data_IF_376418579672
#
_entry.id   IF_376418579672
#
_cell.length_a   1.000
_cell.length_b   1.000
_cell.length_c   1.000
_cell.angle_alpha   90.00
_cell.angle_beta   90.00
_cell.angle_gamma   90.00
#
_symmetry.space_group_name_H-M   'P 1'
#
loop_
_entity.id
_entity.type
_entity.pdbx_description
1 polymer ?
#
# COMPACT_ATOMS: atom_id res chain seq x y z
N UNK A 1 9.04 -5.39 -11.83
CA UNK A 1 8.26 -3.65 -11.91
C UNK A 1 8.66 -3.30 -13.28
N UNK A 2 10.28 -3.20 -13.78
CA UNK A 2 10.26 -2.58 -14.79
C UNK A 2 9.80 -3.17 -16.68
N UNK A 3 10.20 -4.81 -16.67
CA UNK A 3 9.98 -5.14 -17.52
C UNK A 3 8.36 -5.43 -17.88
N UNK A 4 7.51 -5.93 -17.03
CA UNK A 4 6.03 -6.11 -16.89
C UNK A 4 5.52 -4.79 -16.98
N UNK A 5 6.05 -3.54 -16.61
CA UNK A 5 6.18 -2.26 -16.61
C UNK A 5 6.03 -2.20 -18.47
N UNK A 6 6.97 -2.45 -18.90
CA UNK A 6 7.17 -2.12 -20.25
C UNK A 6 6.27 -2.52 -21.20
N UNK A 7 6.14 -4.04 -20.79
CA UNK A 7 5.35 -5.00 -21.51
C UNK A 7 3.46 -4.11 -21.50
N UNK A 8 3.34 -3.98 -20.36
CA UNK A 8 1.71 -3.29 -20.38
C UNK A 8 1.39 -1.59 -20.87
N UNK A 9 2.47 -1.43 -20.99
CA UNK A 9 2.31 -0.02 -21.42
C UNK A 9 2.66 0.13 -22.94
N UNK A 10 3.46 -0.45 -23.25
CA UNK A 10 3.65 -0.48 -24.60
C UNK A 10 2.34 -1.09 -25.50
N UNK A 11 1.61 -2.38 -24.29
CA UNK A 11 -0.14 -2.76 -25.45
C UNK A 11 -0.69 -1.70 -24.92
N UNK A 12 -0.72 -1.22 -23.81
CA UNK A 12 -1.94 -0.27 -23.21
C UNK A 12 -1.93 0.46 -24.56
N UNK A 13 -1.03 1.61 -24.57
CA UNK A 13 -0.78 2.78 -25.35
C UNK A 13 -1.09 2.46 -27.04
N UNK A 14 -0.25 1.52 -27.25
CA UNK A 14 -0.70 1.41 -28.60
C UNK A 14 -2.27 0.76 -28.76
N UNK A 15 -2.80 -0.06 -28.08
CA UNK A 15 -4.20 -0.20 -27.87
C UNK A 15 -5.06 0.38 -28.06
N UNK A 16 -5.08 1.69 -27.32
CA UNK A 16 -5.99 2.68 -26.67
C UNK A 16 -5.57 3.70 -27.67
N UNK A 17 -4.78 3.95 -28.75
CA UNK A 17 -4.43 4.85 -29.60
C UNK A 17 -4.94 5.06 -31.04
N UNK A 18 -4.72 3.74 -31.13
CA UNK A 18 -5.07 3.03 -32.81
C UNK A 18 -6.71 2.69 -32.44
N UNK A 19 -7.10 2.02 -31.60
CA UNK A 19 -8.47 1.55 -31.19
C UNK A 19 -9.57 2.55 -31.18
N UNK A 20 -9.02 3.49 -30.14
CA UNK A 20 -10.15 4.83 -29.37
C UNK A 20 -9.72 5.91 -30.31
N UNK A 21 -8.73 6.44 -30.71
CA UNK A 21 -8.37 7.35 -31.44
C UNK A 21 -8.64 8.13 -33.06
N UNK A 22 -7.43 6.82 -33.69
CA UNK A 22 -7.90 6.98 -34.91
C UNK A 22 -8.71 6.06 -35.61
N UNK A 23 -9.28 4.72 -34.79
CA UNK A 23 -10.27 3.82 -35.73
C UNK A 23 -11.71 3.78 -35.20
N UNK A 24 -11.83 4.63 -34.13
CA UNK A 24 -13.25 4.66 -33.01
C UNK A 24 -13.96 3.48 -32.88
N UNK A 25 -12.79 2.59 -32.48
CA UNK A 25 -13.77 1.46 -32.07
C UNK A 25 -13.68 1.31 -30.83
N UNK A 26 -14.59 0.85 -29.78
CA UNK A 26 -14.29 0.23 -28.27
C UNK A 26 -12.97 0.28 -28.08
N UNK A 27 -13.00 0.26 -26.84
CA UNK A 27 -11.87 -0.28 -25.54
C UNK A 27 -11.93 -1.89 -25.74
N UNK A 28 -11.16 -2.51 -25.47
CA UNK A 28 -10.77 -3.32 -25.71
C UNK A 28 -11.94 -4.22 -26.54
N UNK A 29 -11.98 -4.23 -27.29
CA UNK A 29 -12.33 -4.27 -28.89
C UNK A 29 -11.81 -5.64 -29.60
N UNK A 30 -12.63 -6.89 -29.93
CA UNK A 30 -11.47 -8.29 -30.35
C UNK A 30 -10.48 -8.28 -31.25
N UNK A 31 -11.07 -7.17 -32.17
CA UNK A 31 -10.72 -6.51 -33.54
C UNK A 31 -9.12 -6.20 -33.56
N UNK A 32 -8.91 -5.10 -32.73
CA UNK A 32 -8.03 -5.06 -31.85
C UNK A 32 -6.95 -6.07 -31.53
N UNK A 33 -5.72 -6.02 -32.56
CA UNK A 33 -4.74 -7.30 -31.86
C UNK A 33 -3.58 -6.60 -30.88
N UNK A 34 -3.39 -5.97 -30.14
CA UNK A 34 -2.85 -5.39 -29.46
C UNK A 34 -3.95 -6.31 -27.72
N UNK A 35 -5.13 -5.90 -27.75
CA UNK A 35 -5.96 -6.36 -26.82
C UNK A 35 -5.87 -7.63 -25.70
N UNK A 36 -5.01 -8.72 -26.30
CA UNK A 36 -4.40 -9.65 -25.57
C UNK A 36 -3.32 -9.43 -25.14
N UNK A 37 -2.58 -8.65 -25.58
CA UNK A 37 -1.17 -7.90 -24.54
C UNK A 37 -1.41 -7.34 -23.41
N UNK A 38 -2.15 -6.64 -23.72
CA UNK A 38 -2.91 -5.56 -22.97
C UNK A 38 -3.29 -5.94 -21.48
N UNK A 39 -4.44 -7.16 -21.66
CA UNK A 39 -5.01 -7.59 -20.47
C UNK A 39 -3.76 -8.41 -19.87
N UNK A 40 -3.24 -9.16 -20.69
CA UNK A 40 -2.08 -10.07 -19.76
C UNK A 40 -0.82 -8.85 -19.66
N UNK A 41 -0.95 -8.03 -19.74
CA UNK A 41 -0.18 -6.49 -19.72
C UNK A 41 -0.72 -6.13 -18.18
N UNK A 42 -1.65 -6.33 -17.64
CA UNK A 42 -1.74 -6.32 -16.47
C UNK A 42 -1.62 -6.93 -15.51
N UNK A 43 -1.81 -8.45 -15.25
CA UNK A 43 -1.16 -9.50 -14.97
C UNK A 43 0.28 -9.45 -14.36
N UNK A 44 0.75 -8.89 -15.79
CA UNK A 44 2.29 -9.30 -15.63
C UNK A 44 3.01 -7.96 -15.26
N UNK A 45 2.23 -7.09 -15.35
CA UNK A 45 2.83 -5.48 -14.62
C UNK A 45 2.30 -4.98 -13.63
N UNK A 46 1.13 -5.28 -13.48
CA UNK A 46 0.46 -4.86 -12.50
C UNK A 46 -0.13 -5.18 -11.10
N UNK A 47 0.05 -6.60 -11.53
CA UNK A 47 -0.35 -7.93 -10.45
C UNK A 47 0.98 -8.16 -10.25
N UNK A 48 2.04 -8.93 -11.05
CA UNK A 48 3.31 -9.69 -10.64
C UNK A 48 4.02 -8.71 -10.68
N UNK A 49 4.48 -7.56 -11.24
CA UNK A 49 5.12 -6.54 -10.36
C UNK A 49 4.68 -5.91 -9.32
N UNK A 50 3.90 -5.45 -8.94
CA UNK A 50 3.20 -5.06 -7.98
C UNK A 50 3.32 -5.65 -6.91
N UNK A 51 3.41 -6.97 -6.68
CA UNK A 51 3.42 -7.80 -5.62
C UNK A 51 5.09 -8.69 -5.76
N UNK A 52 5.92 -8.28 -6.37
CA UNK A 52 7.17 -8.00 -6.22
C UNK A 52 8.18 -7.10 -5.65
N UNK A 53 7.04 -6.11 -5.75
CA UNK A 53 8.00 -4.64 -5.49
C UNK A 53 7.37 -4.65 -3.54
N UNK A 54 5.95 -4.91 -3.29
CA UNK A 54 5.61 -4.76 -1.84
C UNK A 54 6.57 -5.78 -1.17
N UNK A 55 6.46 -7.65 -1.46
CA UNK A 55 7.34 -8.41 -1.20
C UNK A 55 8.71 -7.50 -0.51
N UNK A 56 9.27 -7.19 -1.84
CA UNK A 56 10.86 -6.03 -1.46
C UNK A 56 10.54 -5.29 -0.08
N UNK A 57 9.09 -4.41 -0.33
CA UNK A 57 9.18 -3.43 0.66
C UNK A 57 9.54 -3.90 2.23
N UNK A 58 8.03 -5.13 2.43
CA UNK A 58 8.35 -5.54 3.20
C UNK A 58 9.76 -6.46 4.33
N UNK A 59 10.18 -7.22 3.39
CA UNK A 59 11.29 -7.74 3.15
C UNK A 59 12.51 -6.93 4.10
N UNK A 60 12.80 -5.37 3.20
CA UNK A 60 13.51 -4.33 3.87
C UNK A 60 13.08 -3.93 5.05
N UNK A 61 12.07 -3.72 5.40
CA UNK A 61 11.43 -3.23 6.21
C UNK A 61 11.67 -3.63 7.85
N UNK A 62 11.91 -5.29 7.36
CA UNK A 62 11.68 -6.05 8.46
C UNK A 62 13.51 -6.51 8.61
N UNK A 63 14.06 -6.68 7.46
CA UNK A 63 15.28 -7.20 8.02
C UNK A 63 16.30 -5.32 8.39
N UNK A 64 16.16 -4.28 7.97
CA UNK A 64 16.20 -3.04 8.65
C UNK A 64 16.35 -2.88 10.16
N UNK A 65 14.95 -3.27 10.57
CA UNK A 65 14.85 -3.24 12.06
C UNK A 65 15.64 -4.27 12.90
N UNK A 66 15.66 -5.64 11.72
CA UNK A 66 16.30 -6.66 12.80
C UNK A 66 17.96 -6.69 12.73
N UNK A 67 18.61 -6.00 11.69
CA UNK A 67 20.03 -5.62 11.76
C UNK A 67 19.97 -4.38 13.19
N UNK A 68 19.40 -3.28 13.17
CA UNK A 68 19.07 -2.66 14.21
C UNK A 68 19.27 -3.13 15.92
N UNK A 69 18.18 -4.05 15.61
CA UNK A 69 17.58 -4.75 17.00
C UNK A 69 19.23 -5.95 17.14
N UNK A 70 19.87 -6.67 16.34
CA UNK A 70 20.49 -7.32 16.56
C UNK A 70 22.29 -6.98 16.82
N UNK A 71 22.34 -5.78 17.47
CA UNK A 71 23.19 -4.99 17.81
C UNK A 71 22.80 -4.00 18.50
N UNK A 72 21.09 -4.06 19.28
CA UNK A 72 20.85 -3.28 20.09
C UNK A 72 20.40 -4.45 21.63
N UNK A 73 20.29 -4.27 22.51
CA UNK A 73 19.85 -4.90 24.11
C UNK A 73 19.09 -5.93 23.90
N UNK A 74 18.19 -6.13 22.59
CA UNK A 74 17.71 -7.23 22.53
C UNK A 74 18.33 -8.45 21.66
N UNK A 75 19.15 -8.05 20.81
CA UNK A 75 20.14 -9.13 20.67
C UNK A 75 21.03 -8.96 21.70
N UNK A 76 22.19 -8.46 21.93
CA UNK A 76 23.26 -8.52 23.06
C UNK A 76 22.82 -9.28 23.89
N UNK A 77 20.87 -9.14 24.63
CA UNK A 77 20.85 -10.03 26.01
C UNK A 77 19.58 -11.20 25.46
N UNK A 78 20.12 -11.63 23.52
CA UNK A 78 19.45 -12.44 23.48
C UNK A 78 18.03 -12.96 23.72
N UNK A 79 17.30 -11.49 23.57
CA UNK A 79 15.94 -11.82 23.74
C UNK A 79 15.07 -11.60 22.66
N UNK A 80 14.72 -13.08 22.58
CA UNK A 80 13.80 -13.66 21.13
C UNK A 80 12.93 -12.56 20.65
N UNK A 81 12.24 -12.77 21.82
CA UNK A 81 10.92 -12.34 21.65
C UNK A 81 10.55 -10.70 21.24
N UNK A 82 11.52 -9.64 21.63
CA UNK A 82 11.74 -8.50 21.52
C UNK A 82 12.48 -8.33 20.29
N UNK A 83 13.30 -9.13 19.77
CA UNK A 83 14.02 -9.09 18.66
C UNK A 83 13.40 -9.62 17.47
N UNK A 84 12.13 -10.26 17.77
CA UNK A 84 11.16 -10.19 17.37
C UNK A 84 10.15 -9.39 16.50
N UNK A 85 10.26 -8.98 17.11
CA UNK A 85 9.06 -7.55 17.30
C UNK A 85 8.25 -6.98 16.33
N UNK A 86 9.67 -7.09 14.58
CA UNK A 86 9.18 -6.77 13.37
C UNK A 86 8.65 -7.69 13.40
N UNK A 87 8.22 -8.92 13.05
CA UNK A 87 7.59 -10.58 12.71
C UNK A 87 6.38 -10.56 13.88
N UNK A 88 6.30 -10.29 14.96
CA UNK A 88 5.47 -10.24 15.56
C UNK A 88 4.21 -9.27 15.18
N UNK A 89 4.65 -7.95 15.18
CA UNK A 89 3.55 -6.98 14.11
C UNK A 89 3.29 -7.16 13.21
N UNK A 90 3.69 -7.97 12.09
CA UNK A 90 3.03 -8.60 10.70
C UNK A 90 2.29 -9.62 11.05
N UNK A 91 2.41 -10.50 11.91
CA UNK A 91 1.75 -11.69 12.30
C UNK A 91 0.09 -11.43 12.75
N UNK A 92 -0.05 -9.79 13.32
CA UNK A 92 -1.03 -9.59 14.05
C UNK A 92 -1.29 -8.69 12.85
N UNK A 93 -0.75 -7.88 12.23
CA UNK A 93 -1.10 -7.41 11.20
C UNK A 93 -2.39 -8.45 9.98
N UNK A 94 -1.81 -9.50 10.04
CA UNK A 94 -1.89 -10.79 8.97
C UNK A 94 -4.01 -10.83 9.68
N UNK A 95 -3.68 -11.14 10.78
CA UNK A 95 -4.76 -11.76 11.72
C UNK A 95 -5.92 -9.78 12.09
N UNK A 96 -5.49 -8.61 12.08
CA UNK A 96 -5.82 -7.50 11.79
C UNK A 96 -6.64 -7.52 10.17
N UNK A 97 -6.15 -7.79 9.81
CA UNK A 97 -6.37 -7.35 8.24
C UNK A 97 -7.66 -8.84 7.68
N UNK A 98 -7.13 -9.74 8.15
CA UNK A 98 -8.13 -11.28 7.96
C UNK A 98 -9.58 -10.62 8.38
N UNK A 99 -9.83 -10.25 9.97
CA UNK A 99 -10.93 -9.26 10.16
C UNK A 99 -11.33 -8.00 9.73
N UNK A 100 -10.40 -7.25 9.08
CA UNK A 100 -11.28 -6.14 7.99
C UNK A 100 -11.38 -6.41 6.92
N UNK A 101 -11.50 -7.79 6.49
CA UNK A 101 -11.65 -8.13 4.93
C UNK A 101 -13.02 -8.53 5.44
N UNK A 102 -13.79 -9.25 6.54
CA UNK A 102 -14.84 -9.35 6.41
C UNK A 102 -15.93 -8.42 6.90
N UNK A 103 -15.15 -7.16 6.90
CA UNK A 103 -16.57 -5.95 6.85
C UNK A 103 -16.82 -6.10 5.27
N UNK A 104 -15.71 -5.91 4.21
CA UNK A 104 -16.06 -5.94 2.46
C UNK A 104 -16.84 -7.12 2.33
N UNK A 105 -16.73 -7.94 2.55
CA UNK A 105 -17.32 -9.05 2.03
C UNK A 105 -18.40 -9.76 2.72
N UNK A 106 -18.73 -9.27 3.93
CA UNK A 106 -19.74 -10.65 4.51
C UNK A 106 -20.10 -9.43 5.15
N UNK A 107 -20.16 -8.84 5.96
CA UNK A 107 -21.10 -7.42 6.73
C UNK A 107 -21.71 -6.48 5.96
N UNK A 108 -20.90 -5.90 4.83
CA UNK A 108 -21.43 -4.93 3.70
C UNK A 108 -21.85 -5.32 2.55
N UNK A 109 -22.76 -5.35 1.94
CA UNK A 109 -22.95 -5.45 0.03
C UNK A 109 -22.96 -3.73 -0.39
N UNK A 110 -22.49 -4.08 -1.51
CA UNK A 110 -22.19 -2.99 -2.66
C UNK A 110 -23.69 -3.25 -3.44
N UNK A 111 -24.13 -2.07 -3.59
CA UNK A 111 -25.31 -2.15 -4.39
C UNK A 111 -25.30 -0.83 -5.09
N UNK A 112 -24.71 0.28 -5.21
CA UNK A 112 -24.73 1.51 -6.18
C UNK A 112 -22.89 1.24 -6.27
N UNK A 113 -22.71 1.30 -7.34
CA UNK A 113 -21.08 1.86 -8.20
C UNK A 113 -20.68 2.98 -7.26
N UNK A 114 -21.28 3.91 -7.29
CA UNK A 114 -20.69 5.01 -5.79
C UNK A 114 -20.27 4.44 -4.16
N UNK A 115 -20.89 3.49 -4.11
CA UNK A 115 -20.05 2.29 -2.83
C UNK A 115 -19.37 1.87 -2.86
N UNK A 116 -18.29 1.59 -4.38
CA UNK A 116 -17.31 0.89 -4.18
C UNK A 116 -15.79 1.85 -3.65
N UNK A 117 -15.84 3.11 -3.85
CA UNK A 117 -14.39 3.84 -3.32
C UNK A 117 -14.85 3.74 -1.92
N UNK A 118 -15.93 4.65 -1.55
CA UNK A 118 -15.95 4.30 -0.02
C UNK A 118 -16.10 3.14 1.01
N UNK A 119 -16.12 1.91 -0.03
CA UNK A 119 -15.97 0.73 0.65
C UNK A 119 -14.74 0.14 1.14
N UNK A 120 -13.74 0.46 -0.22
CA UNK A 120 -12.27 0.51 -0.01
C UNK A 120 -11.66 0.62 0.48
N UNK A 121 -12.07 2.30 0.96
CA UNK A 121 -11.64 3.78 1.64
C UNK A 121 -11.61 3.09 3.49
N UNK A 122 -12.84 2.25 3.46
CA UNK A 122 -13.23 2.00 5.02
C UNK A 122 -12.29 0.56 5.36
N UNK A 123 -11.77 -0.03 4.40
CA UNK A 123 -11.09 -1.20 4.78
C UNK A 123 -9.35 -0.68 5.12
N UNK A 124 -9.01 0.27 4.62
CA UNK A 124 -7.78 1.63 4.98
C UNK A 124 -8.02 2.10 6.33
N UNK A 125 -8.89 2.88 6.87
CA UNK A 125 -9.30 3.01 8.00
C UNK A 125 -9.68 2.10 8.97
N UNK A 126 -10.56 0.83 8.80
CA UNK A 126 -10.64 0.13 9.68
C UNK A 126 -9.55 -0.46 9.95
N UNK A 127 -8.46 -1.31 9.05
CA UNK A 127 -7.18 -1.65 9.10
C UNK A 127 -6.45 -0.65 10.07
N UNK A 128 -6.34 0.23 9.76
CA UNK A 128 -5.40 1.29 10.66
C UNK A 128 -5.89 1.89 11.82
N UNK A 129 -7.16 1.45 12.76
CA UNK A 129 -7.56 1.52 13.86
C UNK A 129 -7.50 0.42 14.50
N UNK A 130 -8.39 -0.90 14.06
CA UNK A 130 -7.69 -2.10 14.61
C UNK A 130 -6.32 -2.02 14.80
N UNK A 131 -5.40 -1.40 13.54
CA UNK A 131 -3.85 -2.10 13.65
C UNK A 131 -3.00 -1.26 14.93
N UNK A 132 -3.71 0.08 15.24
CA UNK A 132 -3.21 0.70 16.30
C UNK A 132 -3.22 -0.18 17.85
N UNK A 133 -4.60 -0.75 17.96
CA UNK A 133 -4.55 -1.41 18.90
C UNK A 133 -4.02 -2.80 18.89
N UNK A 134 -3.83 -3.28 18.45
CA UNK A 134 -2.71 -4.47 18.17
C UNK A 134 -1.22 -3.94 18.17
N UNK A 135 -1.20 -2.51 17.92
CA UNK A 135 0.56 -2.28 18.39
C UNK A 135 0.87 -1.77 19.28
N UNK A 136 -0.64 -1.49 19.99
CA UNK A 136 -0.46 -1.16 21.96
C UNK A 136 0.01 -2.37 22.70
N UNK A 137 -0.89 -3.95 21.69
CA UNK A 137 -1.03 -4.99 22.67
C UNK A 137 0.55 -5.55 22.13
N UNK A 138 0.47 -5.59 20.98
CA UNK A 138 2.23 -6.05 21.24
C UNK A 138 3.03 -5.36 21.37
N UNK A 139 3.01 -4.25 21.60
CA UNK A 139 4.33 -3.36 22.02
C UNK A 139 4.27 -3.40 23.73
N UNK A 140 3.25 -3.29 24.58
CA UNK A 140 3.01 -4.14 25.75
C UNK A 140 3.35 -5.48 26.04
N UNK A 141 3.41 -6.68 25.50
CA UNK A 141 3.37 -7.60 25.79
C UNK A 141 4.87 -8.24 25.24
N UNK A 142 5.15 -7.86 23.95
CA UNK A 142 6.74 -8.33 23.56
C UNK A 142 8.04 -7.39 23.68
N UNK A 143 7.73 -6.25 24.54
CA UNK A 143 8.71 -5.07 24.90
C UNK A 143 8.76 -5.36 26.54
N UNK A 144 10.60 -5.08 26.54
CA UNK A 144 10.22 -4.90 28.19
C UNK A 144 10.20 -2.97 28.19
N UNK A 145 10.18 -2.71 29.43
CA UNK A 145 9.56 -1.63 29.74
C UNK A 145 10.48 -0.77 29.44
N UNK A 146 12.05 -0.75 29.55
CA UNK A 146 13.19 -0.07 29.01
C UNK A 146 13.85 -1.01 28.58
N UNK A 147 14.52 -0.44 27.39
CA UNK A 147 15.79 -1.14 27.04
C UNK A 147 16.68 0.00 25.57
N UNK A 148 18.19 -0.73 25.15
CA UNK A 148 18.70 -0.11 24.68
C UNK A 148 18.82 -0.03 23.38
N UNK A 149 19.02 0.44 22.18
CA UNK A 149 18.78 0.67 20.99
C UNK A 149 20.11 1.38 20.35
N UNK A 150 20.74 1.08 19.36
CA UNK A 150 21.91 1.31 19.13
C UNK A 150 21.91 2.78 18.36
N UNK A 151 22.65 3.68 18.62
CA UNK A 151 22.91 4.39 18.25
C UNK A 151 24.29 4.83 17.59
N UNK A 152 24.75 4.97 16.64
CA UNK A 152 25.81 5.52 16.16
C UNK A 152 27.04 5.49 17.07
N UNK A 153 27.23 4.19 17.82
CA UNK A 153 28.37 4.58 18.48
C UNK A 153 27.95 3.90 20.00
N UNK A 154 26.42 4.60 20.47
CA UNK A 154 25.96 4.51 21.95
C UNK A 154 24.99 3.86 21.84
N UNK A 155 24.67 3.12 23.34
CA UNK A 155 23.67 2.62 23.37
C UNK A 155 22.45 3.84 24.30
N UNK A 156 21.58 3.54 22.98
CA UNK A 156 20.13 5.04 23.52
C UNK A 156 19.32 4.11 24.38
N UNK A 157 19.14 4.49 25.89
CA UNK A 157 17.73 4.23 26.38
C UNK A 157 16.38 4.69 25.75
N UNK A 158 15.68 3.72 25.45
CA UNK A 158 14.16 3.82 24.89
C UNK A 158 13.06 2.67 25.82
N UNK A 159 11.78 3.79 25.60
CA UNK A 159 11.06 2.93 26.61
C UNK A 159 9.84 2.32 25.30
N UNK A 160 9.02 1.30 25.54
CA UNK A 160 7.80 0.40 24.84
C UNK A 160 7.29 1.43 24.18
N UNK A 161 6.60 2.11 24.60
CA UNK A 161 5.89 3.34 24.37
C UNK A 161 6.14 3.96 23.08
N UNK A 162 7.42 4.33 23.38
CA UNK A 162 7.92 5.01 22.17
C UNK A 162 8.08 4.50 21.18
N UNK A 163 8.58 3.14 21.24
CA UNK A 163 8.50 2.13 19.77
C UNK A 163 7.36 1.74 19.67
N UNK A 164 6.15 1.72 20.37
CA UNK A 164 5.29 1.67 19.52
C UNK A 164 4.55 3.23 19.08
N UNK A 165 4.83 3.89 19.66
CA UNK A 165 4.61 5.06 18.76
C UNK A 165 5.11 5.76 17.79
N UNK A 166 6.78 5.00 17.19
CA UNK A 166 7.43 4.99 16.46
C UNK A 166 6.58 4.24 14.95
N UNK A 167 5.97 2.92 15.49
CA UNK A 167 5.27 1.86 14.42
C UNK A 167 3.78 2.95 14.26
N UNK A 168 3.32 3.32 15.25
CA UNK A 168 2.04 4.08 15.26
C UNK A 168 1.71 5.35 14.09
N UNK A 169 3.06 6.27 14.40
CA UNK A 169 3.07 7.33 13.15
C UNK A 169 3.47 6.65 11.68
N UNK A 170 4.05 5.62 11.37
CA UNK A 170 4.38 5.39 10.34
C UNK A 170 2.93 4.40 9.55
N UNK A 171 2.40 4.20 10.25
CA UNK A 171 0.69 3.54 10.30
C UNK A 171 -0.14 4.32 9.73
N UNK A 172 -0.12 5.62 10.85
CA UNK A 172 -1.19 6.95 10.10
C UNK A 172 -0.49 7.54 9.18
N UNK A 173 0.52 7.78 8.98
CA UNK A 173 1.13 8.23 7.85
C UNK A 173 0.99 7.30 6.73
N UNK A 174 1.02 6.46 6.56
CA UNK A 174 0.20 5.52 5.30
C UNK A 174 -1.06 5.99 5.31
N UNK A 175 -1.85 6.07 6.39
CA UNK A 175 -3.54 6.50 6.07
C UNK A 175 -3.83 8.08 5.58
N UNK A 176 -2.65 9.18 5.94
CA UNK A 176 -2.98 10.07 5.37
C UNK A 176 -2.26 10.02 3.99
N UNK A 177 -1.81 9.29 3.62
CA UNK A 177 -1.03 8.88 2.29
C UNK A 177 -1.84 8.57 0.74
N UNK A 178 -3.04 7.51 1.65
CA UNK A 178 -4.33 6.78 1.28
C UNK A 178 -4.90 8.20 1.14
N UNK A 179 -5.90 8.79 2.24
CA UNK A 179 -6.80 10.03 2.09
C UNK A 179 -5.97 11.06 1.07
N UNK A 180 -4.99 11.50 1.12
CA UNK A 180 -4.15 12.53 0.08
C UNK A 180 -4.53 12.01 -1.25
N UNK A 181 -4.20 10.71 -1.76
CA UNK A 181 -3.83 10.31 -2.82
C UNK A 181 -5.46 10.28 -3.33
N UNK A 182 -6.16 9.69 -2.85
CA UNK A 182 -7.78 9.46 -3.39
C UNK A 182 -8.28 10.85 -3.56
N UNK A 183 -7.86 11.86 -3.14
CA UNK A 183 -8.09 13.64 -3.34
C UNK A 183 -7.54 14.00 -4.87
N UNK A 184 -6.49 13.18 -4.87
CA UNK A 184 -6.60 13.47 -6.19
C UNK A 184 -6.15 12.45 -7.43
N UNK A 185 -6.79 11.76 -7.30
CA UNK A 185 -6.76 10.52 -8.29
C UNK A 185 -8.57 9.89 -8.15
N UNK A 186 -9.43 10.45 -7.43
CA UNK A 186 -10.71 10.11 -7.60
C UNK A 186 -11.56 11.12 -8.73
N UNK A 187 -12.27 10.47 -9.33
CA UNK A 187 -13.06 11.69 -10.59
C UNK A 187 -13.95 12.01 -9.49
N UNK A 188 -14.43 12.02 -8.53
CA UNK A 188 -15.35 12.10 -7.29
C UNK A 188 -15.17 13.56 -6.95
N UNK A 189 -13.46 14.35 -7.01
CA UNK A 189 -13.10 15.22 -6.45
C UNK A 189 -12.89 16.14 -7.42
N UNK A 190 -12.29 17.70 -6.87
CA UNK A 190 -12.18 18.68 -7.85
C UNK A 190 -11.30 18.29 -9.05
N UNK A 191 -10.26 18.16 -7.99
CA UNK A 191 -8.58 17.82 -8.95
C UNK A 191 -8.96 17.24 -10.91
N UNK A 192 -9.27 16.11 -10.20
CA UNK A 192 -9.32 15.29 -11.55
C UNK A 192 -10.71 15.67 -12.15
N UNK A 193 -12.04 16.27 -11.69
CA UNK A 193 -12.82 17.14 -12.45
C UNK A 193 -12.56 17.73 -13.03
N UNK A 194 -11.07 18.93 -12.71
CA UNK A 194 -10.91 19.57 -13.05
C UNK A 194 -10.14 19.61 -14.59
N UNK A 195 -9.20 18.42 -14.23
CA UNK A 195 -8.43 17.69 -15.45
C UNK A 195 -9.52 17.30 -16.54
N UNK A 196 -10.40 16.84 -16.48
CA UNK A 196 -11.39 16.11 -17.40
C UNK A 196 -12.01 17.53 -18.20
N UNK A 197 -12.51 18.61 -17.23
CA UNK A 197 -13.35 19.95 -17.86
C UNK A 197 -12.30 20.62 -18.95
N UNK A 198 -10.89 20.59 -18.17
CA UNK A 198 -9.71 21.15 -19.24
C UNK A 198 -9.40 20.02 -20.54
N UNK A 199 -10.00 18.89 -21.12
CA UNK A 199 -9.83 18.36 -21.97
C UNK A 199 -10.89 19.16 -22.93
N UNK A 200 -11.57 20.40 -22.85
CA UNK A 200 -12.90 20.98 -23.69
C UNK A 200 -11.55 21.85 -24.34
N UNK A 201 -10.49 21.90 -24.10
CA UNK A 201 -9.84 22.87 -24.89
C UNK A 201 -8.43 22.16 -25.35
N UNK A 202 -8.54 20.93 -25.60
CA UNK A 202 -7.25 20.29 -26.18
C UNK A 202 -6.65 19.25 -24.99
N UNK A 203 -6.00 17.81 -25.92
CA UNK A 203 -5.10 17.35 -25.41
C UNK A 203 -3.73 17.92 -24.34
N UNK A 204 -3.48 19.39 -25.01
CA UNK A 204 -2.17 20.09 -24.25
C UNK A 204 -2.50 20.91 -22.74
N UNK A 205 -3.80 21.10 -23.19
CA UNK A 205 -4.07 21.79 -21.22
C UNK A 205 -4.59 20.83 -20.38
N UNK A 206 -5.06 19.23 -21.03
CA UNK A 206 -5.48 18.11 -19.71
C UNK A 206 -3.81 17.96 -19.67
N UNK A 207 -2.90 17.91 -20.50
CA UNK A 207 -1.57 17.61 -20.00
C UNK A 207 -0.48 18.22 -19.00
N UNK A 208 -1.18 19.86 -18.90
CA UNK A 208 -0.30 20.79 -18.38
C UNK A 208 -1.27 21.07 -17.00
#
# INVERSE_FOLDING_TARGET
>A
RVGGGIYTKAADVGADLVGKVERNIPEDDPRNPAVIADNVGDNVGDIAGMGSDLFGSYAESSCAALVVASISSFGINHELTAMMYPLLISSVGILVCLITTLFATDFFEIRVVKEIEPALKYQLVISTVLMTVGIIIVSWIALPPTFSIFNFGVQKEVHRWQLGVCVGVGLWAGLIIGFVTEYYTSNAYSPVKDVAHSCITGAATSAI
#
